data_IF_137531947389
#
_entry.id   IF_137531947389
#
_cell.length_a   1.000
_cell.length_b   1.000
_cell.length_c   1.000
_cell.angle_alpha   90.00
_cell.angle_beta   90.00
_cell.angle_gamma   90.00
#
_symmetry.space_group_name_H-M   'P 1'
#
loop_
_entity.id
_entity.type
_entity.pdbx_description
1 polymer ?
#
# COMPACT_ATOMS: atom_id res chain seq x y z
N UNK A 1 6.35 -8.35 -8.78
CA UNK A 1 7.42 -8.78 -8.35
C UNK A 1 7.30 -9.70 -6.94
N UNK A 2 6.79 -8.70 -6.11
CA UNK A 2 7.24 -8.73 -4.45
C UNK A 2 6.06 -10.31 -4.20
N UNK A 3 5.40 -11.20 -4.97
CA UNK A 3 4.48 -12.10 -4.73
C UNK A 3 4.97 -12.72 -6.04
N UNK A 4 3.78 -14.31 -6.00
CA UNK A 4 3.64 -15.16 -6.81
C UNK A 4 2.17 -14.95 -7.33
N UNK A 5 1.91 -15.21 -8.49
CA UNK A 5 1.24 -15.71 -9.61
C UNK A 5 0.17 -17.14 -8.99
N UNK A 6 1.60 -17.98 -9.81
CA UNK A 6 1.89 -19.81 -9.54
C UNK A 6 2.36 -19.73 -8.67
N UNK A 7 2.95 -21.19 -8.27
CA UNK A 7 4.26 -21.71 -7.13
C UNK A 7 5.13 -21.68 -7.51
N UNK A 8 5.04 -21.48 -8.86
CA UNK A 8 6.59 -22.09 -9.29
C UNK A 8 7.35 -20.74 -9.21
N UNK A 9 6.68 -19.41 -9.41
CA UNK A 9 7.37 -17.79 -9.68
C UNK A 9 8.20 -17.95 -8.69
N UNK A 10 8.79 -16.70 -9.27
CA UNK A 10 10.60 -16.39 -8.41
C UNK A 10 9.41 -15.30 -7.88
N UNK A 11 9.91 -14.77 -6.89
CA UNK A 11 10.14 -13.86 -5.63
C UNK A 11 11.40 -12.72 -5.89
N UNK A 12 11.09 -11.48 -6.37
CA UNK A 12 12.04 -10.27 -5.96
C UNK A 12 11.60 -9.71 -4.63
N UNK A 13 12.81 -9.79 -4.02
CA UNK A 13 12.83 -9.37 -2.79
C UNK A 13 13.33 -7.89 -2.29
N UNK A 14 14.05 -7.02 -3.50
CA UNK A 14 13.77 -5.65 -3.50
C UNK A 14 12.88 -5.02 -3.81
N UNK A 15 11.80 -5.25 -4.46
CA UNK A 15 10.39 -4.76 -4.82
C UNK A 15 9.39 -5.04 -3.65
N UNK A 16 8.93 -3.76 -3.68
CA UNK A 16 7.42 -3.72 -2.36
C UNK A 16 6.87 -2.26 -2.11
N UNK A 17 6.24 -1.81 -1.52
CA UNK A 17 5.53 -0.82 -1.60
C UNK A 17 5.98 -0.26 0.35
N UNK A 18 6.37 0.75 0.74
CA UNK A 18 6.27 1.36 1.84
C UNK A 18 5.33 2.48 2.36
N UNK A 19 4.68 2.23 2.99
CA UNK A 19 3.56 3.27 3.71
C UNK A 19 4.25 4.48 4.06
N UNK A 20 4.46 5.57 4.09
CA UNK A 20 4.76 6.75 4.87
C UNK A 20 3.52 7.58 5.59
N UNK A 21 2.43 6.96 5.41
CA UNK A 21 1.03 7.45 6.21
C UNK A 21 0.11 6.18 7.37
N UNK A 22 -0.35 6.54 7.93
CA UNK A 22 -1.72 5.43 8.47
C UNK A 22 -3.26 6.00 8.45
N UNK A 23 -4.00 5.20 8.21
CA UNK A 23 -5.53 5.66 8.08
C UNK A 23 -5.92 6.39 9.55
N UNK A 24 -6.54 7.80 9.53
CA UNK A 24 -6.43 8.35 10.67
C UNK A 24 -5.71 9.38 10.44
N UNK A 25 -4.74 9.28 9.74
CA UNK A 25 -3.47 10.09 10.23
C UNK A 25 -3.59 11.76 9.15
N UNK A 26 -3.52 12.68 9.40
CA UNK A 26 -4.24 14.20 9.08
C UNK A 26 -2.70 14.10 7.91
N UNK A 27 -2.65 14.40 6.51
CA UNK A 27 -1.86 14.67 5.60
C UNK A 27 -2.58 16.12 4.87
N UNK A 28 -1.36 16.65 4.19
CA UNK A 28 -1.53 18.01 3.62
C UNK A 28 -0.73 17.77 1.73
N UNK A 29 -1.27 19.04 1.05
CA UNK A 29 -1.39 18.53 -0.41
C UNK A 29 0.21 18.54 -1.00
N UNK A 30 0.39 17.55 -1.38
CA UNK A 30 1.87 17.29 -2.02
C UNK A 30 2.14 16.19 -0.74
N UNK A 31 1.93 15.82 -0.01
CA UNK A 31 2.44 14.72 0.96
C UNK A 31 2.63 13.52 0.44
N UNK A 32 3.67 12.83 0.71
CA UNK A 32 4.13 11.34 -0.16
C UNK A 32 3.12 10.30 1.17
N UNK A 33 2.13 9.53 -0.18
CA UNK A 33 0.97 8.48 0.94
C UNK A 33 1.96 6.58 1.11
N UNK A 34 2.48 6.92 -0.36
CA UNK A 34 3.73 6.05 0.22
C UNK A 34 4.73 5.70 -0.80
N UNK A 35 5.85 4.93 -1.00
CA UNK A 35 6.70 4.72 -2.13
C UNK A 35 6.84 3.37 -2.33
N UNK A 36 6.71 3.30 -3.66
CA UNK A 36 6.67 1.96 -4.44
C UNK A 36 8.40 1.70 -5.12
N UNK A 37 9.23 0.75 -4.67
CA UNK A 37 10.12 -0.07 -5.28
C UNK A 37 10.27 -0.72 -5.91
N UNK A 38 10.88 -0.87 -7.39
CA UNK A 38 10.44 -1.77 -8.36
C UNK A 38 12.21 -1.60 -9.13
N UNK A 39 12.06 -2.83 -9.93
CA UNK A 39 13.63 -3.30 -9.98
C UNK A 39 13.58 -3.53 -11.52
N UNK A 40 12.51 -3.22 -12.27
CA UNK A 40 12.41 -2.74 -14.06
C UNK A 40 11.57 -2.07 -14.00
N UNK A 41 10.96 -1.27 -15.68
CA UNK A 41 10.22 -0.67 -15.90
C UNK A 41 8.42 -1.38 -15.72
N UNK A 42 8.97 -2.66 -15.97
CA UNK A 42 7.91 -3.33 -16.64
C UNK A 42 6.56 -3.52 -15.53
N UNK A 43 5.29 -3.36 -15.76
CA UNK A 43 4.16 -3.14 -14.38
C UNK A 43 4.33 -1.52 -13.62
N UNK A 44 5.23 -0.66 -14.18
CA UNK A 44 5.21 -0.32 -13.03
C UNK A 44 4.03 0.86 -13.27
N UNK A 45 3.86 1.54 -14.18
CA UNK A 45 2.45 2.29 -14.50
C UNK A 45 1.29 1.65 -13.81
N UNK A 46 1.27 0.52 -14.04
CA UNK A 46 -0.17 -0.06 -13.77
C UNK A 46 -0.04 -0.36 -11.80
N UNK A 47 1.24 -0.57 -11.46
CA UNK A 47 1.38 -0.46 -9.52
C UNK A 47 1.21 0.89 -9.07
N UNK A 48 1.08 1.45 -10.00
CA UNK A 48 1.24 3.12 -9.97
C UNK A 48 -0.42 3.13 -9.68
N UNK A 49 -0.98 3.32 -10.85
CA UNK A 49 -2.65 3.38 -10.76
C UNK A 49 -3.30 2.13 -9.82
N UNK A 50 -3.08 1.42 -9.95
CA UNK A 50 -3.53 0.09 -8.58
C UNK A 50 -3.41 0.89 -6.92
N UNK A 51 -2.21 1.60 -6.54
CA UNK A 51 -1.80 2.21 -5.40
C UNK A 51 -2.57 3.54 -5.33
N UNK A 52 -2.53 4.21 -6.27
CA UNK A 52 -3.33 5.44 -6.40
C UNK A 52 -5.04 4.87 -6.12
N UNK A 53 -5.80 4.13 -6.33
CA UNK A 53 -6.67 3.70 -6.73
C UNK A 53 -7.41 3.07 -5.28
N UNK A 54 -6.31 2.74 -4.38
CA UNK A 54 -6.25 1.89 -3.50
C UNK A 54 -6.79 2.72 -2.07
N UNK A 55 -5.83 4.31 -1.97
CA UNK A 55 -6.18 5.79 -1.19
C UNK A 55 -7.35 6.34 -1.44
N UNK A 56 -7.82 6.34 -0.60
CA UNK A 56 -9.37 7.43 0.12
C UNK A 56 -8.81 8.42 0.47
N UNK A 57 -8.95 9.05 0.62
CA UNK A 57 -8.50 10.93 1.33
C UNK A 57 -9.70 11.46 1.79
N UNK A 58 -10.27 12.09 3.12
CA UNK A 58 -11.41 12.74 3.66
C UNK A 58 -10.93 14.01 3.75
N UNK A 59 -11.69 14.80 3.68
CA UNK A 59 -12.01 16.00 4.59
C UNK A 59 -12.25 16.15 6.06
N UNK A 60 -12.86 15.02 6.46
CA UNK A 60 -12.81 15.04 7.79
C UNK A 60 -11.89 14.03 8.40
N UNK A 61 -11.99 13.75 10.05
CA UNK A 61 -11.64 12.98 10.45
C UNK A 61 -11.57 11.41 10.49
N UNK A 62 -11.10 10.19 9.74
CA UNK A 62 -11.74 9.00 10.37
C UNK A 62 -11.85 8.56 11.48
N UNK A 63 -12.27 7.82 12.10
CA UNK A 63 -12.41 6.67 13.42
C UNK A 63 -10.90 5.83 12.42
N UNK A 64 -10.23 5.07 13.70
CA UNK A 64 -9.29 4.32 13.92
C UNK A 64 -10.43 3.51 13.57
N UNK A 65 -9.75 1.93 13.32
CA UNK A 65 -10.40 0.79 12.92
C UNK A 65 -9.49 0.07 14.27
N UNK A 66 -10.84 -1.30 14.51
CA UNK A 66 -9.78 -1.71 15.61
C UNK A 66 -8.93 -2.90 15.25
N UNK A 67 -7.52 -3.25 15.69
CA UNK A 67 -6.92 -4.02 15.07
C UNK A 67 -6.97 -5.63 15.42
N UNK A 68 -7.70 -5.86 16.45
CA UNK A 68 -7.83 -6.58 16.98
C UNK A 68 -9.70 -6.77 17.16
N UNK A 69 -10.49 -7.77 16.44
CA UNK A 69 -11.68 -7.45 16.49
C UNK A 69 -12.96 -8.30 17.70
N UNK A 70 -11.96 -9.47 18.00
CA UNK A 70 -12.35 -10.37 19.01
C UNK A 70 -11.28 -11.52 19.41
N UNK A 71 -11.09 -11.83 20.36
CA UNK A 71 -10.17 -12.87 20.93
C UNK A 71 -11.04 -13.93 21.38
N UNK A 72 -11.45 -15.65 20.82
CA UNK A 72 -12.07 -16.52 21.48
C UNK A 72 -10.94 -17.72 21.84
N UNK A 73 -11.44 -17.85 23.21
CA UNK A 73 -10.79 -18.59 24.28
C UNK A 73 -11.61 -20.10 24.55
#
# INVERSE_FOLDING_TARGET
GAGRNTKEDSIDPAVGVILEVKVGQKIDAGSILCRIYHTNEEHLEEAGALVEDAFKISQQPVDERDLILEVVS
#
